data_IF_206158235795
#
_entry.id   IF_206158235795
#
_cell.length_a   1.000
_cell.length_b   1.000
_cell.length_c   1.000
_cell.angle_alpha   90.00
_cell.angle_beta   90.00
_cell.angle_gamma   90.00
#
_symmetry.space_group_name_H-M   'P 1'
#
loop_
_entity.id
_entity.type
_entity.pdbx_description
1 polymer ?
#
# COMPACT_ATOMS: atom_id res chain seq x y z
N UNK A 1 0.65 18.11 -1.08
CA UNK A 1 1.59 17.76 -0.60
C UNK A 1 2.41 17.70 -1.57
N UNK A 2 3.86 18.58 -2.26
CA UNK A 2 4.60 17.93 -3.26
C UNK A 2 6.00 17.11 -2.40
N UNK A 3 5.82 16.54 -3.26
CA UNK A 3 7.07 15.39 -3.46
C UNK A 3 8.20 14.92 -3.90
N UNK A 4 9.27 15.14 -3.53
CA UNK A 4 10.81 15.39 -4.58
C UNK A 4 11.07 13.52 -4.51
N UNK A 5 11.63 13.26 -5.50
CA UNK A 5 12.23 12.21 -5.90
C UNK A 5 13.75 12.57 -5.83
N UNK A 6 13.90 11.22 -5.01
CA UNK A 6 15.63 10.97 -4.09
C UNK A 6 16.62 11.15 -5.75
N UNK A 7 16.22 10.54 -6.36
CA UNK A 7 17.65 10.28 -7.46
C UNK A 7 17.31 11.32 -8.59
N UNK A 8 16.44 12.27 -9.07
CA UNK A 8 16.83 13.44 -10.25
C UNK A 8 16.11 14.37 -9.60
N UNK A 9 15.47 14.85 -8.39
CA UNK A 9 15.18 16.12 -8.27
C UNK A 9 13.81 16.35 -8.51
N UNK A 10 12.91 15.54 -9.72
CA UNK A 10 11.69 16.20 -10.19
C UNK A 10 10.93 16.31 -8.77
N UNK A 11 10.11 17.11 -8.56
CA UNK A 11 8.82 17.36 -8.28
C UNK A 11 7.18 17.28 -8.36
N UNK A 12 6.17 16.23 -8.02
CA UNK A 12 5.35 15.93 -8.36
C UNK A 12 4.30 16.09 -7.09
N UNK A 13 2.59 16.24 -7.35
CA UNK A 13 2.10 15.99 -6.42
C UNK A 13 1.60 14.93 -5.93
N UNK A 14 1.97 13.93 -6.86
CA UNK A 14 1.34 12.53 -6.20
C UNK A 14 2.80 11.90 -6.02
N UNK A 15 3.41 10.77 -4.93
CA UNK A 15 4.62 10.18 -5.16
C UNK A 15 4.53 8.86 -6.13
N UNK A 16 3.25 8.03 -6.53
CA UNK A 16 3.42 7.51 -7.49
C UNK A 16 3.76 8.19 -8.88
N UNK A 17 3.74 8.92 -9.34
CA UNK A 17 4.53 9.75 -10.28
C UNK A 17 6.13 9.68 -10.58
N UNK A 18 6.46 9.70 -9.48
CA UNK A 18 8.12 9.52 -9.08
C UNK A 18 8.98 8.41 -9.11
N UNK A 19 10.19 8.47 -9.59
CA UNK A 19 10.69 7.26 -9.94
C UNK A 19 11.36 6.14 -8.41
N UNK A 20 11.58 7.36 -7.26
CA UNK A 20 11.97 7.36 -6.19
C UNK A 20 11.57 8.57 -5.09
N UNK A 21 9.95 8.70 -5.35
CA UNK A 21 9.84 9.69 -4.25
C UNK A 21 10.10 9.63 -2.48
N UNK A 22 10.52 10.82 -2.34
CA UNK A 22 10.76 10.35 -0.46
C UNK A 22 9.45 10.40 0.22
N UNK A 23 9.43 9.52 0.46
CA UNK A 23 7.97 8.76 1.26
C UNK A 23 8.52 8.70 2.99
N UNK A 24 7.31 8.67 3.40
CA UNK A 24 7.32 8.26 5.00
C UNK A 24 7.86 6.78 5.12
N UNK A 25 8.57 5.97 5.58
CA UNK A 25 8.94 4.87 6.05
C UNK A 25 8.02 4.30 7.47
N UNK A 26 7.47 3.08 6.96
CA UNK A 26 6.54 2.48 8.30
C UNK A 26 7.60 1.71 8.18
N UNK A 27 6.78 0.94 9.58
CA UNK A 27 6.56 -0.08 10.12
C UNK A 27 5.86 -1.13 9.67
N UNK A 28 5.60 -2.59 9.25
CA UNK A 28 5.29 -3.17 8.79
C UNK A 28 4.63 -4.42 9.70
N UNK A 29 3.91 -4.39 10.02
CA UNK A 29 3.38 -5.10 11.27
C UNK A 29 2.92 -6.56 11.01
N UNK A 30 3.09 -6.87 9.43
CA UNK A 30 2.73 -8.15 8.96
C UNK A 30 4.09 -9.44 8.70
N UNK A 31 5.20 -8.61 8.07
CA UNK A 31 6.38 -9.27 8.13
C UNK A 31 7.65 -8.52 9.18
N UNK A 32 7.35 -7.38 10.02
CA UNK A 32 8.51 -6.85 10.65
C UNK A 32 9.31 -5.61 10.04
N UNK A 33 9.46 -5.86 9.13
CA UNK A 33 10.10 -4.48 8.31
C UNK A 33 9.75 -2.86 8.77
N UNK A 34 10.87 -2.76 9.31
CA UNK A 34 10.75 -0.95 9.95
C UNK A 34 10.96 0.21 8.80
N UNK A 35 11.41 -0.11 7.55
CA UNK A 35 11.53 0.57 6.36
C UNK A 35 10.85 1.03 5.37
N UNK A 36 9.69 0.36 5.22
CA UNK A 36 8.58 -0.09 4.02
C UNK A 36 7.43 1.05 3.62
N UNK A 37 7.34 1.42 2.52
CA UNK A 37 6.29 2.35 1.85
C UNK A 37 5.03 2.44 2.57
N UNK A 38 3.98 3.19 2.40
CA UNK A 38 2.87 2.96 2.59
C UNK A 38 1.85 2.06 1.64
N UNK A 39 2.82 2.01 0.35
CA UNK A 39 2.26 0.87 -0.68
C UNK A 39 2.77 -0.51 -0.31
N UNK A 40 3.68 -0.85 0.52
CA UNK A 40 4.26 -2.49 0.75
C UNK A 40 3.23 -3.23 0.82
N UNK A 41 3.54 -4.15 -0.12
CA UNK A 41 2.48 -5.43 0.49
C UNK A 41 3.79 -6.28 0.86
N UNK A 42 3.62 -6.71 1.53
CA UNK A 42 4.68 -8.26 2.08
C UNK A 42 3.60 -9.56 1.57
N UNK A 43 4.34 -10.75 1.63
CA UNK A 43 4.04 -12.24 1.22
C UNK A 43 2.76 -12.28 2.49
N UNK A 44 3.01 -12.40 3.58
CA UNK A 44 2.35 -12.35 4.76
C UNK A 44 1.12 -11.20 5.18
N UNK A 45 1.50 -10.08 4.26
CA UNK A 45 0.38 -9.12 4.22
C UNK A 45 -0.53 -9.61 3.07
N UNK A 46 -0.11 -10.42 1.93
CA UNK A 46 -0.91 -10.48 0.60
C UNK A 46 -1.59 -12.00 1.45
N UNK A 47 -1.09 -12.47 1.79
CA UNK A 47 -1.62 -14.46 2.76
C UNK A 47 -2.96 -14.13 3.53
N UNK A 48 -2.71 -12.57 4.36
CA UNK A 48 -3.38 -12.01 5.18
C UNK A 48 -5.03 -11.53 4.48
N UNK A 49 -4.97 -11.11 3.12
CA UNK A 49 -5.93 -10.59 2.16
C UNK A 49 -6.68 -12.03 2.30
N UNK A 50 -8.09 -11.77 2.91
CA UNK A 50 -9.26 -12.97 3.13
C UNK A 50 -10.30 -12.34 2.02
N UNK A 51 -10.53 -11.25 1.90
CA UNK A 51 -11.48 -10.35 1.37
C UNK A 51 -11.13 -9.35 0.05
N UNK A 52 -12.10 -9.44 -0.94
CA UNK A 52 -12.06 -8.65 -1.83
C UNK A 52 -13.59 -8.33 -1.96
N UNK A 53 -13.47 -6.98 -2.85
CA UNK A 53 -14.46 -5.82 -2.81
C UNK A 53 -15.66 -6.56 -4.41
N UNK A 54 -16.66 -6.89 -4.12
CA UNK A 54 -17.73 -7.31 -5.25
C UNK A 54 -17.33 -6.08 -6.25
N UNK A 55 -17.26 -4.73 -6.08
CA UNK A 55 -17.66 -3.72 -6.71
C UNK A 55 -17.21 -2.43 -7.32
N UNK A 56 -15.35 -2.98 -6.65
CA UNK A 56 -14.46 -2.13 -6.85
C UNK A 56 -13.10 -2.85 -7.53
N UNK A 57 -13.25 -4.39 -7.10
CA UNK A 57 -11.98 -5.43 -6.86
C UNK A 57 -11.09 -4.98 -5.94
N UNK A 58 -10.73 -4.20 -4.98
CA UNK A 58 -10.04 -4.07 -3.88
C UNK A 58 -9.87 -5.43 -2.89
N UNK A 59 -8.89 -5.55 -2.51
CA UNK A 59 -8.45 -6.44 -1.41
C UNK A 59 -7.89 -6.04 -0.21
N UNK A 60 -8.55 -6.44 1.16
CA UNK A 60 -8.06 -6.41 1.92
C UNK A 60 -8.32 -7.51 3.57
N UNK A 61 -7.58 -7.23 4.43
CA UNK A 61 -7.49 -8.29 5.30
C UNK A 61 -8.54 -8.38 6.29
N UNK A 62 -9.46 -7.72 6.52
CA UNK A 62 -10.51 -7.42 6.98
C UNK A 62 -11.91 -7.14 6.12
N UNK A 63 -12.50 -7.58 6.62
CA UNK A 63 -14.58 -6.88 5.81
C UNK A 63 -14.80 -5.55 5.84
N UNK A 64 -14.80 -4.94 7.46
CA UNK A 64 -14.95 -3.73 7.56
C UNK A 64 -14.02 -2.51 6.65
N UNK A 65 -12.96 -3.48 5.85
CA UNK A 65 -12.30 -2.07 5.08
C UNK A 65 -12.86 -2.06 3.76
N UNK A 66 -13.74 -2.46 3.42
CA UNK A 66 -14.33 -2.66 1.56
C UNK A 66 -16.03 -2.09 2.07
N UNK A 67 -16.26 -1.97 0.68
CA UNK A 67 -17.63 -1.14 0.68
C UNK A 67 -18.47 -2.32 0.71
N UNK A 68 -18.30 -3.73 -0.49
CA UNK A 68 -19.46 -4.48 -0.59
C UNK A 68 -17.96 -5.76 -0.32
N UNK A 69 -17.67 -6.28 0.85
CA UNK A 69 -16.71 -7.58 1.21
C UNK A 69 -17.19 -9.25 0.76
N UNK A 70 -16.48 -9.27 0.31
CA UNK A 70 -16.68 -11.45 -0.08
C UNK A 70 -15.17 -11.55 0.00
N UNK A 71 -15.80 -12.82 0.85
CA UNK A 71 -14.29 -13.76 0.86
C UNK A 71 -13.78 -14.52 -0.04
N UNK A 72 -12.60 -14.52 -0.55
CA UNK A 72 -12.05 -14.69 -1.13
C UNK A 72 -10.78 -16.26 -1.15
N UNK A 73 -10.71 -16.61 0.59
CA UNK A 73 -9.75 -17.57 1.01
C UNK A 73 -10.63 -18.07 2.07
#
# INVERSE_FOLDING_TARGET
MTHTCKNCGAVADDPGHLCNPTMEVLACSYCGANDVGATHVCKEKLAAMKYSCQSCGRVAAESDELCKPFEIA
#
